data_IF_583953260663
#
_entry.id   IF_583953260663
#
_cell.length_a   1.000
_cell.length_b   1.000
_cell.length_c   1.000
_cell.angle_alpha   90.00
_cell.angle_beta   90.00
_cell.angle_gamma   90.00
#
_symmetry.space_group_name_H-M   'P 1'
#
loop_
_entity.id
_entity.type
_entity.pdbx_description
1 polymer ?
#
# COMPACT_ATOMS: atom_id res chain seq x y z
N UNK A 1 -36.23 4.11 27.90
CA UNK A 1 -35.68 5.36 27.44
C UNK A 1 -34.08 4.96 27.39
N UNK A 2 -33.32 3.90 26.58
CA UNK A 2 -32.43 4.55 26.01
C UNK A 2 -31.38 5.09 26.64
N UNK A 3 -30.41 4.50 26.52
CA UNK A 3 -30.12 3.61 25.50
C UNK A 3 -28.72 3.93 25.23
N UNK A 4 -27.35 3.39 25.31
CA UNK A 4 -25.58 3.46 24.68
C UNK A 4 -25.35 1.73 24.66
N UNK A 5 -25.88 1.05 23.61
CA UNK A 5 -25.16 0.04 23.17
C UNK A 5 -23.66 0.43 23.14
N UNK A 6 -22.40 0.37 24.11
CA UNK A 6 -21.30 0.08 23.26
C UNK A 6 -21.24 -1.51 22.05
N UNK A 7 -21.34 -0.38 21.23
CA UNK A 7 -21.17 -1.18 20.13
C UNK A 7 -19.45 -1.66 19.54
N UNK A 8 -18.33 -1.52 20.55
CA UNK A 8 -17.77 -1.77 19.87
C UNK A 8 -17.10 -3.13 20.36
N UNK A 9 -18.05 -3.60 18.84
CA UNK A 9 -17.63 -5.54 18.53
C UNK A 9 -15.96 -4.95 18.51
N UNK A 10 -15.25 -6.69 19.40
CA UNK A 10 -13.88 -6.02 19.27
C UNK A 10 -13.37 -7.06 18.43
N UNK A 11 -12.93 -6.33 17.24
CA UNK A 11 -12.21 -6.63 16.34
C UNK A 11 -10.64 -6.85 16.86
N UNK A 12 -11.07 -7.97 17.22
CA UNK A 12 -9.61 -9.14 17.86
C UNK A 12 -8.45 -8.72 16.77
N UNK A 13 -7.28 -7.74 17.10
CA UNK A 13 -6.27 -7.90 16.41
C UNK A 13 -5.98 -9.35 16.37
N UNK A 14 -5.27 -9.21 14.73
CA UNK A 14 -4.76 -10.43 14.69
C UNK A 14 -3.33 -10.64 14.07
N UNK A 15 -2.72 -11.59 15.01
CA UNK A 15 -0.89 -11.25 14.93
C UNK A 15 -0.62 -13.38 14.15
N UNK A 16 -0.79 -12.94 13.02
CA UNK A 16 -0.41 -13.71 11.74
C UNK A 16 1.19 -13.74 11.81
N UNK A 17 1.59 -14.50 11.48
CA UNK A 17 3.31 -15.06 11.09
C UNK A 17 3.88 -14.61 9.98
N UNK A 18 3.13 -14.64 8.53
CA UNK A 18 2.60 -13.71 7.62
C UNK A 18 2.13 -12.84 6.97
N UNK A 19 2.08 -12.41 6.19
CA UNK A 19 1.00 -11.53 5.61
C UNK A 19 1.03 -11.24 4.13
N UNK A 20 0.22 -11.71 3.26
CA UNK A 20 -0.03 -10.90 1.23
C UNK A 20 -0.19 -9.62 1.47
N UNK A 21 0.47 -8.84 0.91
CA UNK A 21 0.15 -7.19 0.93
C UNK A 21 -0.22 -6.52 -0.16
N UNK A 22 -0.75 -5.62 -0.49
CA UNK A 22 -1.37 -5.10 -1.84
C UNK A 22 -0.49 -4.42 -2.03
N UNK A 23 -0.40 -3.59 -2.80
CA UNK A 23 0.20 -2.25 -3.65
C UNK A 23 0.07 -1.56 -2.74
N UNK A 24 -0.97 -1.12 -2.64
CA UNK A 24 -1.50 0.11 -1.66
C UNK A 24 -1.24 0.28 -0.44
N UNK A 25 -0.21 -1.39 0.17
CA UNK A 25 0.35 -1.27 1.47
C UNK A 25 1.88 -0.83 1.24
N UNK A 26 2.81 -1.54 0.47
CA UNK A 26 3.99 -1.06 0.15
C UNK A 26 3.87 0.20 -0.30
N UNK A 27 3.05 0.92 -1.21
CA UNK A 27 3.19 2.22 -1.49
C UNK A 27 2.85 3.43 -0.55
N UNK A 28 2.06 3.03 0.64
CA UNK A 28 1.52 3.80 2.06
C UNK A 28 2.96 3.68 2.72
N UNK A 29 3.91 2.62 2.95
CA UNK A 29 5.23 2.61 3.56
C UNK A 29 6.37 3.60 2.51
N UNK A 30 5.79 3.54 1.51
CA UNK A 30 6.76 4.44 0.45
C UNK A 30 6.74 6.04 1.41
N UNK A 31 5.32 6.26 1.17
CA UNK A 31 5.18 7.97 1.31
C UNK A 31 4.25 8.31 2.49
N UNK A 32 4.93 7.22 3.33
CA UNK A 32 4.59 7.66 4.98
C UNK A 32 4.98 9.44 5.47
N UNK A 33 5.77 10.08 4.83
CA UNK A 33 6.48 11.58 5.03
C UNK A 33 5.17 12.26 4.10
N UNK A 34 4.48 11.79 3.29
CA UNK A 34 3.66 12.83 2.82
C UNK A 34 1.96 12.24 3.47
N UNK A 35 1.84 11.16 3.52
CA UNK A 35 0.72 10.06 4.16
C UNK A 35 0.38 9.94 5.43
N UNK A 36 -0.61 9.44 5.85
CA UNK A 36 -0.58 8.47 7.24
C UNK A 36 0.20 7.66 7.23
N UNK A 37 0.98 7.38 8.29
CA UNK A 37 1.29 6.11 8.36
C UNK A 37 0.56 4.69 9.06
N UNK A 38 0.39 3.79 8.00
CA UNK A 38 -0.31 2.63 8.43
C UNK A 38 0.58 1.27 8.29
N UNK A 39 1.80 1.35 7.86
CA UNK A 39 2.01 0.16 7.49
C UNK A 39 4.08 -0.13 7.77
N UNK A 40 4.46 0.98 8.29
CA UNK A 40 5.93 1.01 9.17
C UNK A 40 5.99 -0.48 10.19
N UNK A 41 5.34 -0.37 10.90
CA UNK A 41 5.25 -1.57 11.47
C UNK A 41 5.38 -3.24 11.08
N UNK A 42 4.88 -3.11 10.09
CA UNK A 42 4.78 -4.48 8.76
C UNK A 42 6.78 -4.30 8.59
N UNK A 43 7.37 -3.53 8.13
CA UNK A 43 8.45 -3.26 7.69
C UNK A 43 9.80 -2.83 8.11
N UNK A 44 9.13 -2.55 9.53
CA UNK A 44 10.31 -2.20 10.36
C UNK A 44 10.50 -3.03 11.92
N UNK A 45 9.84 -4.28 11.99
CA UNK A 45 9.61 -5.52 12.36
C UNK A 45 10.05 -6.24 11.65
N UNK A 46 10.49 -7.53 12.58
CA UNK A 46 11.19 -8.64 11.81
C UNK A 46 9.77 -9.89 12.60
N UNK A 47 8.54 -9.47 13.45
CA UNK A 47 7.78 -10.21 13.74
C UNK A 47 6.94 -11.37 12.91
N UNK A 48 6.70 -10.42 11.77
CA UNK A 48 5.87 -10.58 10.64
C UNK A 48 6.50 -10.39 9.10
N UNK A 49 6.47 -11.75 8.23
CA UNK A 49 7.05 -11.84 7.19
C UNK A 49 6.32 -11.30 6.36
N UNK A 50 6.08 -10.41 5.17
CA UNK A 50 5.83 -10.09 4.27
C UNK A 50 5.84 -10.63 3.00
N UNK A 51 4.78 -10.91 2.30
CA UNK A 51 4.56 -11.64 1.32
C UNK A 51 3.92 -10.88 0.31
N UNK A 52 4.56 -10.95 -1.10
CA UNK A 52 4.39 -10.21 -2.34
C UNK A 52 4.32 -11.01 -3.40
N UNK A 53 2.96 -11.14 -3.99
CA UNK A 53 2.43 -11.72 -4.85
C UNK A 53 3.60 -11.01 -6.45
N UNK A 54 3.04 -11.70 -7.70
CA UNK A 54 4.02 -11.26 -8.57
C UNK A 54 3.13 -9.97 -9.48
N UNK A 55 2.10 -10.19 -9.23
CA UNK A 55 1.24 -8.92 -9.54
C UNK A 55 1.83 -7.01 -8.84
N UNK A 56 1.45 -7.68 -7.53
CA UNK A 56 2.57 -6.64 -6.89
C UNK A 56 3.44 -6.17 -6.78
N UNK A 57 4.34 -6.99 -6.97
CA UNK A 57 6.05 -6.78 -7.80
C UNK A 57 5.89 -5.88 -9.15
N UNK A 58 4.97 -6.22 -9.86
CA UNK A 58 5.11 -5.86 -11.40
C UNK A 58 4.44 -4.27 -11.31
N UNK A 59 3.73 -4.21 -10.45
CA UNK A 59 2.60 -3.01 -10.39
C UNK A 59 3.60 -1.73 -9.36
N UNK A 60 4.68 -2.19 -8.59
CA UNK A 60 5.61 -1.71 -7.59
C UNK A 60 6.63 -0.88 -8.99
N UNK A 61 7.07 -1.69 -9.55
CA UNK A 61 8.04 -1.76 -10.82
C UNK A 61 7.57 -0.83 -11.51
N UNK A 62 6.23 -0.71 -11.99
CA UNK A 62 5.61 0.32 -13.19
C UNK A 62 5.22 1.48 -12.24
N UNK A 63 5.05 1.75 -10.99
CA UNK A 63 4.92 3.13 -10.67
C UNK A 63 6.01 3.15 -9.79
N UNK A 64 7.18 3.20 -9.77
CA UNK A 64 8.35 3.21 -9.46
C UNK A 64 9.04 3.82 -10.75
N UNK A 65 9.00 3.25 -11.46
CA UNK A 65 9.67 3.91 -13.19
C UNK A 65 8.55 5.26 -13.67
N UNK A 66 7.47 5.33 -13.81
CA UNK A 66 6.84 6.57 -13.70
C UNK A 66 7.14 7.65 -12.75
N UNK A 67 7.01 7.41 -11.56
CA UNK A 67 7.50 8.23 -10.60
C UNK A 67 8.80 8.52 -10.65
N UNK A 68 9.78 8.02 -11.40
CA UNK A 68 11.24 8.67 -11.60
C UNK A 68 10.80 9.96 -12.92
N UNK A 69 10.14 9.56 -13.70
CA UNK A 69 9.95 10.87 -14.55
C UNK A 69 9.08 11.77 -13.94
N UNK A 70 7.88 11.67 -13.81
CA UNK A 70 6.75 12.81 -12.96
C UNK A 70 7.69 13.21 -12.26
N UNK A 71 9.00 13.17 -10.82
CA UNK A 71 9.56 13.15 -10.40
C UNK A 71 10.50 14.34 -10.31
N UNK A 72 11.44 14.17 -11.66
CA UNK A 72 12.26 14.51 -12.91
C UNK A 72 11.18 16.23 -13.24
N UNK A 73 9.99 16.05 -14.46
CA UNK A 73 9.24 16.98 -14.84
C UNK A 73 8.66 17.96 -13.13
N UNK A 74 7.89 17.44 -12.11
CA UNK A 74 7.88 18.07 -11.23
C UNK A 74 8.91 19.30 -10.69
N UNK A 75 10.12 18.66 -10.73
CA UNK A 75 11.22 19.37 -9.75
C UNK A 75 12.02 20.14 -11.10
N UNK A 76 11.64 20.08 -12.41
CA UNK A 76 12.10 21.02 -13.48
C UNK A 76 10.96 21.83 -13.49
N UNK A 77 9.94 21.73 -13.29
CA UNK A 77 9.10 23.16 -13.36
C UNK A 77 9.48 24.12 -11.92
N UNK A 78 9.29 23.82 -10.51
CA UNK A 78 9.87 24.55 -9.62
C UNK A 78 11.02 24.85 -10.02
N UNK A 79 11.99 24.96 -10.80
CA UNK A 79 13.29 25.26 -11.00
C UNK A 79 12.92 26.57 -12.00
N UNK A 80 12.36 26.91 -12.61
CA UNK A 80 11.85 27.62 -13.49
C UNK A 80 11.06 29.03 -12.78
N UNK A 81 11.90 29.61 -12.25
CA UNK A 81 11.60 30.98 -11.19
C UNK A 81 10.59 31.45 -11.17
N UNK A 82 9.53 31.48 -12.04
CA UNK A 82 8.56 31.72 -12.46
C UNK A 82 7.16 30.97 -11.65
N UNK A 83 7.65 29.69 -11.65
CA UNK A 83 6.29 28.70 -11.52
C UNK A 83 5.63 28.25 -9.78
N UNK A 84 4.82 28.74 -9.54
CA UNK A 84 3.87 28.25 -8.05
C UNK A 84 3.79 27.34 -8.04
N UNK A 85 4.31 26.45 -6.78
CA UNK A 85 3.82 24.77 -6.70
C UNK A 85 2.04 24.16 -6.97
N UNK A 86 1.58 25.00 -6.42
CA UNK A 86 -0.19 24.92 -6.53
C UNK A 86 -0.37 25.20 -7.98
N UNK A 87 0.52 25.61 -9.06
CA UNK A 87 0.17 25.82 -10.35
C UNK A 87 1.02 24.76 -11.33
N UNK A 88 1.36 23.58 -10.68
CA UNK A 88 1.74 22.22 -11.16
C UNK A 88 0.57 21.39 -11.43
N UNK A 89 -0.24 21.33 -12.72
CA UNK A 89 -0.87 20.50 -13.17
C UNK A 89 -0.76 19.15 -13.58
N UNK A 90 -1.08 18.32 -12.67
CA UNK A 90 -0.23 16.46 -13.73
C UNK A 90 -1.01 16.15 -14.52
N UNK A 91 -2.52 16.63 -14.95
CA UNK A 91 -3.41 16.14 -16.02
C UNK A 91 -2.81 16.88 -17.18
N UNK A 92 -1.90 17.67 -17.27
CA UNK A 92 -1.57 19.14 -18.43
C UNK A 92 0.04 18.03 -18.73
N UNK A 93 0.54 17.34 -17.85
CA UNK A 93 2.06 16.83 -17.90
C UNK A 93 2.25 15.21 -18.90
N UNK A 94 3.29 15.57 -19.60
CA UNK A 94 3.55 14.37 -19.88
C UNK A 94 5.00 13.43 -19.39
N UNK A 95 4.77 12.41 -18.69
CA UNK A 95 4.00 11.13 -19.30
C UNK A 95 2.85 10.99 -18.73
N UNK A 96 1.86 10.15 -19.25
CA UNK A 96 0.50 9.60 -18.23
C UNK A 96 0.39 9.14 -17.07
N UNK A 97 -0.11 10.53 -16.41
CA UNK A 97 -0.43 10.46 -15.05
C UNK A 97 -1.84 9.34 -15.08
N UNK A 98 -1.59 8.48 -13.90
CA UNK A 98 -2.72 7.56 -13.71
C UNK A 98 -3.57 8.24 -12.26
N UNK A 99 -4.78 7.95 -12.51
CA UNK A 99 -5.60 8.78 -11.08
C UNK A 99 -4.44 9.01 -9.72
N UNK A 100 -4.06 7.54 -9.43
CA UNK A 100 -3.26 7.39 -8.39
C UNK A 100 -1.80 8.34 -8.61
N UNK A 101 -1.31 9.18 -9.04
CA UNK A 101 -0.20 9.56 -9.37
C UNK A 101 -0.62 11.21 -9.00
N UNK A 102 -1.96 11.50 -10.33
CA UNK A 102 -2.07 13.04 -9.72
C UNK A 102 -2.27 13.03 -7.94
N UNK A 103 -3.28 12.09 -7.76
CA UNK A 103 -3.67 12.28 -6.71
C UNK A 103 -2.43 12.27 -5.56
N UNK A 104 -1.06 11.67 -5.42
CA UNK A 104 -0.14 11.65 -4.98
C UNK A 104 0.95 12.74 -5.32
N UNK A 105 0.70 13.60 -6.41
CA UNK A 105 1.69 14.95 -6.44
C UNK A 105 0.59 15.88 -5.74
N UNK A 106 -0.53 15.62 -5.79
CA UNK A 106 -1.83 17.08 -5.08
C UNK A 106 -1.19 16.60 -3.43
N UNK A 107 -1.26 15.35 -3.50
CA UNK A 107 -1.14 15.83 -1.43
C UNK A 107 0.74 15.74 -1.09
N UNK A 108 1.63 16.03 -2.14
CA UNK A 108 2.71 16.76 -1.81
C UNK A 108 2.70 18.21 -2.02
N UNK A 109 2.02 18.42 -3.14
CA UNK A 109 1.29 20.26 -3.23
C UNK A 109 0.40 20.38 -1.94
N UNK A 110 -0.01 20.19 -1.82
CA UNK A 110 -1.01 20.34 0.06
C UNK A 110 0.02 20.33 0.64
N UNK A 111 0.90 20.02 0.67
CA UNK A 111 1.85 19.73 2.17
C UNK A 111 2.62 20.33 2.28
N UNK A 112 3.11 21.27 1.26
CA UNK A 112 4.43 21.72 0.86
C UNK A 112 3.95 23.37 0.62
N UNK A 113 2.65 23.61 0.01
CA UNK A 113 1.69 25.01 -0.28
C UNK A 113 1.67 25.68 1.06
N UNK A 114 1.82 25.30 2.24
CA UNK A 114 1.79 25.69 3.98
C UNK A 114 3.00 26.43 4.13
N UNK A 115 4.18 26.23 2.92
CA UNK A 115 5.70 27.01 3.20
C UNK A 115 5.38 29.15 2.19
N UNK A 116 6.12 29.54 3.31
CA UNK A 116 5.61 30.82 2.11
C UNK A 116 6.90 31.27 1.41
N UNK A 117 8.34 30.07 1.44
CA UNK A 117 9.65 30.35 1.26
C UNK A 117 10.00 29.42 0.30
N UNK A 118 9.75 30.27 -0.76
CA UNK A 118 10.12 29.28 -2.35
C UNK A 118 11.97 28.21 -2.11
N UNK A 119 12.95 28.76 -1.15
CA UNK A 119 13.69 28.34 -1.55
C UNK A 119 13.54 26.70 0.02
N UNK A 120 12.73 26.89 0.19
CA UNK A 120 12.27 26.11 0.91
C UNK A 120 11.32 25.01 0.78
N UNK A 121 10.49 25.51 0.17
CA UNK A 121 9.52 24.19 -0.72
C UNK A 121 10.15 23.53 -1.60
N UNK A 122 11.26 24.05 -2.23
CA UNK A 122 12.40 23.49 -3.19
C UNK A 122 13.30 22.21 -2.27
N UNK A 123 13.63 22.75 -1.17
CA UNK A 123 14.95 21.84 -0.76
C UNK A 123 13.50 20.76 0.04
N UNK A 124 12.43 21.07 0.97
CA UNK A 124 11.43 20.02 1.84
C UNK A 124 10.82 18.94 0.33
N UNK A 125 10.66 19.74 -0.84
CA UNK A 125 10.14 18.75 -1.99
C UNK A 125 11.53 17.91 -2.53
N UNK A 126 13.08 18.09 -2.46
CA UNK A 126 13.57 17.44 -3.23
C UNK A 126 13.81 16.34 -1.84
N UNK A 127 13.68 16.30 -0.31
CA UNK A 127 13.70 16.08 0.46
C UNK A 127 13.06 15.23 0.58
N UNK A 128 11.24 14.87 0.35
CA UNK A 128 10.58 14.30 0.50
C UNK A 128 10.34 13.19 -0.98
N UNK A 129 10.72 14.08 -2.02
CA UNK A 129 10.84 13.10 -3.02
C UNK A 129 12.22 11.89 -2.87
N UNK A 130 13.43 12.25 -2.69
CA UNK A 130 14.36 11.42 -2.21
C UNK A 130 13.59 10.33 -0.83
N UNK A 131 13.37 10.48 -0.19
CA UNK A 131 12.93 10.27 0.42
C UNK A 131 12.21 9.01 0.31
N UNK A 132 11.06 9.03 -0.42
CA UNK A 132 10.11 8.01 -1.24
C UNK A 132 10.61 7.35 -2.13
N UNK A 133 11.76 7.99 -3.12
CA UNK A 133 12.51 7.20 -4.09
C UNK A 133 13.12 5.92 -3.20
N UNK A 134 13.85 6.55 -2.53
CA UNK A 134 14.92 5.28 -1.27
C UNK A 134 13.98 4.18 -0.80
N UNK A 135 12.33 4.49 -0.12
CA UNK A 135 12.20 3.84 0.12
C UNK A 135 11.40 2.78 -1.21
N UNK A 136 10.81 3.49 -1.94
CA UNK A 136 11.02 2.55 -3.39
C UNK A 136 11.65 1.49 -4.03
N UNK A 137 13.03 2.15 -3.76
CA UNK A 137 14.02 1.09 -3.26
C UNK A 137 13.98 -0.06 -2.96
N UNK A 138 13.86 0.04 -1.86
CA UNK A 138 14.13 -0.50 -0.14
C UNK A 138 13.05 -1.43 -0.71
N UNK A 139 12.12 -1.43 -0.95
CA UNK A 139 10.92 -2.10 -1.06
C UNK A 139 11.12 -3.14 -2.50
N UNK A 140 11.72 -2.70 -3.77
CA UNK A 140 11.91 -3.48 -4.55
C UNK A 140 13.09 -4.47 -4.66
N UNK A 141 14.27 -3.64 -4.05
CA UNK A 141 15.41 -4.70 -4.16
C UNK A 141 15.85 -5.50 -2.79
N UNK A 142 15.07 -5.66 -1.57
CA UNK A 142 15.04 -6.20 -0.43
C UNK A 142 13.84 -6.80 0.01
N UNK A 143 12.43 -6.35 0.08
CA UNK A 143 11.35 -6.67 0.62
C UNK A 143 10.57 -7.33 -0.21
N UNK A 144 10.59 -7.12 -1.36
CA UNK A 144 10.00 -8.05 -2.71
C UNK A 144 10.82 -9.19 -2.94
N UNK A 145 11.87 -8.70 -3.28
CA UNK A 145 13.09 -10.53 -3.53
C UNK A 145 12.40 -11.30 -2.57
N UNK A 146 12.82 -11.35 -1.38
CA UNK A 146 12.95 -11.52 0.10
C UNK A 146 11.39 -12.53 0.11
N UNK A 147 10.49 -12.09 -0.15
CA UNK A 147 9.05 -12.45 0.34
C UNK A 147 7.52 -12.88 -1.18
N UNK A 148 8.64 -13.15 -2.32
CA UNK A 148 8.30 -13.22 -3.36
C UNK A 148 7.49 -13.89 -4.33
N UNK A 149 5.92 -14.59 -3.78
CA UNK A 149 5.24 -15.46 -4.28
C UNK A 149 4.92 -15.28 -5.77
N UNK A 150 5.84 -16.20 -6.63
CA UNK A 150 5.69 -16.08 -7.88
C UNK A 150 4.95 -17.05 -9.14
N UNK A 151 3.87 -17.30 -8.20
CA UNK A 151 2.97 -18.24 -9.03
C UNK A 151 1.39 -17.18 -9.20
N UNK A 152 0.58 -17.60 -10.16
CA UNK A 152 -0.55 -17.06 -10.47
C UNK A 152 -1.98 -17.99 -10.27
N UNK A 153 -3.26 -17.27 -10.30
CA UNK A 153 -3.91 -17.89 -10.40
C UNK A 153 -4.96 -18.45 -11.58
N UNK A 154 -5.31 -19.55 -11.64
CA UNK A 154 -5.87 -19.90 -13.05
C UNK A 154 -7.14 -19.27 -12.96
N UNK A 155 -7.44 -18.94 -14.63
CA UNK A 155 -8.57 -18.10 -15.71
C UNK A 155 -10.06 -17.98 -14.81
N UNK A 156 -10.35 -19.28 -13.88
CA UNK A 156 -11.42 -19.23 -13.62
C UNK A 156 -11.42 -18.33 -12.63
N UNK A 157 -10.29 -18.48 -11.28
CA UNK A 157 -10.57 -17.42 -10.19
C UNK A 157 -10.84 -16.00 -10.65
N UNK A 158 -9.88 -15.87 -11.85
CA UNK A 158 -9.79 -14.25 -12.21
C UNK A 158 -10.93 -14.31 -12.61
N UNK A 159 -11.89 -15.33 -13.59
CA UNK A 159 -13.21 -14.62 -14.23
C UNK A 159 -14.53 -14.37 -13.19
N UNK A 160 -14.43 -15.23 -11.92
CA UNK A 160 -15.40 -15.49 -10.88
C UNK A 160 -15.27 -14.34 -10.00
N UNK A 161 -13.88 -13.56 -9.68
CA UNK A 161 -13.96 -12.31 -9.18
C UNK A 161 -14.05 -11.14 -9.84
N UNK A 162 -14.41 -11.34 -11.21
CA UNK A 162 -14.37 -10.09 -11.99
C UNK A 162 -15.92 -9.46 -11.63
N UNK A 163 -16.58 -10.37 -11.02
CA UNK A 163 -18.40 -9.91 -10.70
C UNK A 163 -18.79 -8.65 -9.46
N UNK A 164 -17.09 -9.05 -8.68
CA UNK A 164 -17.13 -8.20 -7.05
C UNK A 164 -16.04 -7.41 -7.93
N UNK A 165 -15.01 -7.31 -8.01
CA UNK A 165 -14.08 -6.42 -8.40
C UNK A 165 -13.97 -6.06 -9.92
N UNK A 166 -14.48 -5.03 -10.37
CA UNK A 166 -14.08 -4.82 -11.72
C UNK A 166 -12.40 -3.85 -12.28
N UNK A 167 -11.84 -3.66 -11.04
CA UNK A 167 -10.58 -3.64 -11.33
C UNK A 167 -9.01 -4.58 -11.87
N UNK A 168 -8.89 -4.74 -12.82
CA UNK A 168 -8.69 -6.30 -13.51
C UNK A 168 -6.87 -6.58 -12.59
N UNK A 169 -6.40 -5.38 -12.03
CA UNK A 169 -5.18 -5.32 -11.38
C UNK A 169 -5.80 -5.73 -9.35
N UNK A 170 -6.58 -5.38 -9.22
CA UNK A 170 -7.21 -5.81 -7.44
C UNK A 170 -7.49 -6.87 -7.85
N UNK A 171 -8.01 -7.37 -8.56
CA UNK A 171 -8.63 -8.53 -9.02
C UNK A 171 -7.34 -9.90 -9.13
N UNK A 172 -6.33 -9.78 -9.77
CA UNK A 172 -5.29 -10.02 -9.91
C UNK A 172 -4.53 -10.23 -8.42
N UNK A 173 -4.22 -9.33 -7.73
CA UNK A 173 -4.10 -9.80 -6.60
C UNK A 173 -4.75 -10.31 -5.45
N UNK A 174 -5.77 -10.47 -5.53
CA UNK A 174 -6.74 -11.12 -4.76
C UNK A 174 -6.70 -12.66 -5.10
N UNK A 175 -6.44 -12.69 -6.24
CA UNK A 175 -6.34 -13.60 -6.94
C UNK A 175 -5.02 -14.40 -6.24
N UNK A 176 -3.80 -13.58 -6.31
CA UNK A 176 -2.40 -13.79 -6.26
C UNK A 176 -2.43 -14.54 -4.36
N UNK A 177 -3.29 -13.45 -3.74
CA UNK A 177 -3.63 -13.65 -2.59
C UNK A 177 -4.25 -15.00 -2.19
N UNK A 178 -5.41 -15.53 -2.76
CA UNK A 178 -6.13 -16.61 -2.32
C UNK A 178 -5.18 -17.72 -3.15
N UNK A 179 -4.62 -17.72 -4.11
CA UNK A 179 -3.71 -18.72 -4.59
C UNK A 179 -2.49 -19.08 -3.15
N UNK A 180 -1.66 -18.13 -2.77
CA UNK A 180 -1.07 -18.06 -1.96
C UNK A 180 -1.42 -18.99 -0.47
N UNK A 181 -2.69 -18.42 0.03
CA UNK A 181 -3.07 -19.02 0.98
C UNK A 181 -3.67 -20.32 0.95
N UNK A 182 -4.38 -20.67 -0.18
CA UNK A 182 -4.54 -22.30 -0.45
C UNK A 182 -3.60 -23.08 -0.81
N UNK A 183 -2.29 -22.90 -1.59
CA UNK A 183 -0.98 -23.64 -1.78
C UNK A 183 0.24 -23.68 -1.36
N UNK A 184 0.46 -22.29 -0.40
CA UNK A 184 1.82 -22.14 0.28
C UNK A 184 1.57 -22.63 1.63
N UNK A 185 2.81 -23.72 2.08
CA UNK A 185 2.73 -24.68 3.32
C UNK A 185 2.43 -23.56 4.25
N UNK A 186 2.83 -22.61 4.84
CA UNK A 186 2.88 -21.70 5.84
C UNK A 186 2.47 -20.50 6.10
N UNK A 187 0.94 -20.56 4.84
CA UNK A 187 0.12 -19.35 4.67
C UNK A 187 -0.88 -19.15 6.48
N UNK A 188 -0.83 -17.55 6.59
CA UNK A 188 -1.82 -17.48 7.32
C UNK A 188 -3.38 -17.00 7.12
N UNK A 189 -3.17 -16.81 5.28
CA UNK A 189 -4.75 -16.45 4.95
C UNK A 189 -4.74 -15.22 5.23
N UNK A 190 -4.14 -14.22 5.70
CA UNK A 190 -4.02 -12.95 5.99
C UNK A 190 -3.32 -12.15 4.23
N UNK A 191 -4.80 -11.68 3.77
CA UNK A 191 -4.54 -10.62 2.88
C UNK A 191 -4.76 -9.04 3.31
N UNK A 192 -3.36 -7.81 3.58
CA UNK A 192 -3.85 -6.56 3.99
C UNK A 192 -3.68 -5.93 2.87
N UNK A 193 -4.41 -5.23 2.77
CA UNK A 193 -4.74 -3.96 1.77
C UNK A 193 -5.24 -2.14 2.52
N UNK A 194 -4.67 -1.37 1.86
CA UNK A 194 -5.05 -0.07 2.42
C UNK A 194 -6.76 0.51 1.57
N UNK A 195 -7.48 -0.56 0.36
CA UNK A 195 -8.13 -0.21 -0.36
C UNK A 195 -9.14 -0.77 0.57
N UNK A 196 -10.04 0.77 0.89
CA UNK A 196 -11.56 0.73 1.64
C UNK A 196 -12.62 0.03 0.55
N UNK A 197 -12.75 1.29 -0.10
CA UNK A 197 -14.10 0.70 -1.21
C UNK A 197 -14.07 -0.36 -1.99
N UNK A 198 -13.20 -0.76 -2.84
CA UNK A 198 -12.39 -1.25 -3.83
C UNK A 198 -12.54 -3.05 -3.36
N UNK A 199 -12.06 -3.14 -1.78
CA UNK A 199 -11.32 -4.50 -1.07
C UNK A 199 -12.13 -5.09 -0.20
N UNK A 200 -11.74 -3.97 0.89
CA UNK A 200 -12.42 -4.24 2.28
C UNK A 200 -13.97 -4.13 2.61
N UNK A 201 -14.43 -3.35 2.18
CA UNK A 201 -15.71 -3.25 2.33
C UNK A 201 -16.06 -4.20 1.25
N UNK A 202 -15.66 -4.95 0.61
CA UNK A 202 -16.07 -6.41 -0.50
C UNK A 202 -15.68 -7.82 -0.08
N UNK A 203 -15.09 -7.72 1.48
CA UNK A 203 -14.48 -8.41 1.73
C UNK A 203 -15.12 -10.35 2.11
N UNK A 204 -16.42 -9.78 2.17
CA UNK A 204 -17.69 -11.05 2.61
C UNK A 204 -17.68 -11.52 1.11
N UNK A 205 -17.37 -10.76 0.45
CA UNK A 205 -18.53 -10.68 -1.20
C UNK A 205 -17.17 -11.69 -2.20
N UNK A 206 -15.69 -11.18 -1.35
CA UNK A 206 -15.08 -11.63 -2.60
C UNK A 206 -14.82 -13.50 -1.99
N UNK A 207 -14.84 -13.11 -0.49
CA UNK A 207 -14.75 -15.19 0.02
C UNK A 207 -15.88 -15.79 -1.00
N UNK A 208 -17.24 -15.19 -0.49
CA UNK A 208 -18.23 -15.91 -1.39
C UNK A 208 -17.87 -16.27 -2.95
N UNK A 209 -17.06 -15.82 -3.36
CA UNK A 209 -17.00 -16.14 -4.85
C UNK A 209 -15.64 -16.89 -4.71
N UNK A 210 -14.85 -16.71 -3.89
CA UNK A 210 -13.81 -17.63 -4.17
C UNK A 210 -13.90 -19.22 -3.46
N UNK A 211 -14.99 -18.76 -2.40
CA UNK A 211 -15.47 -20.52 -2.10
C UNK A 211 -15.86 -20.88 -2.97
N UNK A 212 -17.21 -20.31 -4.08
CA UNK A 212 -17.48 -21.04 -4.67
C UNK A 212 -17.21 -21.47 -6.10
N UNK A 213 -15.72 -20.78 -6.29
CA UNK A 213 -15.14 -21.12 -7.50
C UNK A 213 -14.06 -22.31 -7.43
N UNK A 214 -13.68 -22.57 -6.05
CA UNK A 214 -12.56 -23.15 -5.60
C UNK A 214 -12.07 -24.09 -4.48
N UNK A 215 -13.23 -23.83 -3.41
CA UNK A 215 -13.03 -24.05 -2.03
C UNK A 215 -13.38 -23.28 -1.07
N UNK A 216 -13.15 -24.01 0.18
CA UNK A 216 -13.02 -22.82 1.91
C UNK A 216 -11.73 -22.00 1.86
N UNK A 217 -10.91 -23.14 1.58
CA UNK A 217 -8.84 -23.07 1.42
C UNK A 217 -8.80 -21.88 0.39
N UNK A 218 -9.29 -21.69 -0.08
CA UNK A 218 -9.08 -20.51 -1.00
C UNK A 218 -10.12 -18.99 -0.61
N UNK A 219 -10.78 -19.43 0.36
CA UNK A 219 -10.89 -18.07 1.44
C UNK A 219 -9.61 -17.53 2.03
N UNK A 220 -9.71 -16.37 2.20
CA UNK A 220 -9.03 -14.82 2.82
C UNK A 220 -9.29 -14.11 3.63
N UNK A 221 -8.55 -14.16 5.00
CA UNK A 221 -9.25 -12.81 5.69
C UNK A 221 -8.45 -11.55 5.45
N UNK A 222 -9.02 -10.33 4.42
CA UNK A 222 -8.81 -9.02 4.41
C UNK A 222 -8.82 -8.28 5.25
N UNK A 223 -7.70 -7.45 5.87
CA UNK A 223 -7.64 -6.51 7.08
C UNK A 223 -6.86 -5.58 6.51
N UNK A 224 -7.40 -4.23 7.24
CA UNK A 224 -6.46 -3.06 6.91
C UNK A 224 -5.52 -3.34 7.85
N UNK A 225 -3.66 -2.35 7.64
CA UNK A 225 -2.69 -3.13 8.32
C UNK A 225 -2.84 -2.69 10.04
N UNK A 226 -3.39 -1.96 10.24
CA UNK A 226 -3.62 -1.09 11.61
C UNK A 226 -4.63 -2.30 12.48
N UNK A 227 -5.09 -2.86 12.15
CA UNK A 227 -5.89 -4.14 12.92
C UNK A 227 -5.08 -5.87 12.72
N UNK A 228 -3.93 -5.53 12.49
CA UNK A 228 -2.93 -6.51 12.82
C UNK A 228 -2.00 -6.02 14.11
N UNK A 229 -1.84 -6.76 15.01
CA UNK A 229 -0.86 -6.68 16.08
C UNK A 229 0.73 -7.08 15.72
N UNK A 230 1.52 -5.72 15.21
CA UNK A 230 2.79 -5.88 15.35
C UNK A 230 3.18 -5.37 16.23
N UNK A 231 4.85 -5.96 17.00
CA UNK A 231 5.17 -5.11 18.01
C UNK A 231 5.56 -4.49 17.62
N UNK A 232 5.35 -3.00 18.36
CA UNK A 232 6.33 -2.05 17.75
C UNK A 232 7.81 -2.07 18.48
N UNK A 233 8.47 -2.23 18.51
CA UNK A 233 9.80 -2.63 18.95
C UNK A 233 9.98 -0.52 19.33
N UNK A 234 9.24 0.46 19.48
CA UNK A 234 9.81 1.23 20.45
C UNK A 234 9.97 0.90 21.60
N UNK A 235 10.97 0.85 21.72
CA UNK A 235 11.83 0.69 23.14
C UNK A 235 12.22 2.01 23.73
N UNK A 236 11.27 2.60 24.55
CA UNK A 236 11.54 3.71 25.54
C UNK A 236 13.08 3.17 25.96
N UNK A 237 14.03 4.27 25.79
CA UNK A 237 15.16 4.31 26.36
C UNK A 237 14.64 4.91 28.09
N UNK A 238 14.28 3.82 28.84
CA UNK A 238 14.17 3.77 30.03
C UNK A 238 15.12 4.61 30.26
N UNK A 239 14.59 6.10 31.37
CA UNK A 239 15.48 6.60 32.45
C UNK A 239 16.20 5.83 33.35
N UNK A 240 17.32 5.43 33.31
CA UNK A 240 17.73 5.04 34.13
C UNK A 240 19.05 6.07 34.92
N UNK A 241 18.33 6.36 36.08
CA UNK A 241 18.85 7.36 36.88
C UNK A 241 19.48 6.20 37.96
N UNK A 242 21.05 6.63 37.72
CA UNK A 242 21.62 6.42 38.78
C UNK A 242 22.57 7.26 39.15
#
# INVERSE_FOLDING_TARGET
MSGIGDDNAGVGTLSPDNVFVDTSVLLNYAQRVIERDHTSPLFDSDDVEVVVGITVADELEEVRKRREHIYEDFLAYLIDDTEEIGEYDPASRRPYFQANDERHIRNIQMKLAQLDDRRKIQRDLRHTLRSIERRLCYLADEVVPDGLFDQQPGLTVLFALQNVIPNDKDRSVVGDAALWSAEAEESSGVFTTTDRDDLLDLADEINEVLKGAKGEEWTITIVHPKDLSVVDEIQPFGSSTS
#
